data_IF_098988673616
#
_entry.id   IF_098988673616
#
_cell.length_a   1.000
_cell.length_b   1.000
_cell.length_c   1.000
_cell.angle_alpha   90.00
_cell.angle_beta   90.00
_cell.angle_gamma   90.00
#
_symmetry.space_group_name_H-M   'P 1'
#
loop_
_entity.id
_entity.type
_entity.pdbx_description
1 polymer ?
#
# COMPACT_ATOMS: atom_id res chain seq x y z
N UNK A 1 10.70 -20.26 -9.63
CA UNK A 1 9.62 -20.16 -10.57
C UNK A 1 9.06 -18.93 -10.10
N UNK A 2 9.36 -18.23 -11.70
CA UNK A 2 8.66 -16.72 -11.36
C UNK A 2 7.14 -16.86 -11.30
N UNK A 3 6.86 -15.97 -10.50
CA UNK A 3 4.83 -15.60 -10.34
C UNK A 3 5.10 -14.34 -10.56
N UNK A 4 3.20 -13.94 -11.27
CA UNK A 4 2.72 -13.24 -11.72
C UNK A 4 1.54 -12.44 -11.25
N UNK A 5 1.45 -11.58 -10.01
CA UNK A 5 0.47 -11.25 -10.10
C UNK A 5 -0.53 -9.97 -10.51
N UNK A 6 -1.55 -9.62 -10.26
CA UNK A 6 -2.43 -8.81 -11.23
C UNK A 6 -2.99 -7.62 -10.34
N UNK A 7 -2.62 -6.23 -10.37
CA UNK A 7 -3.34 -5.43 -9.38
C UNK A 7 -4.08 -5.12 -9.60
N UNK A 8 -5.79 -4.50 -9.03
CA UNK A 8 -6.81 -4.66 -8.92
C UNK A 8 -6.92 -3.15 -9.36
N UNK A 9 -5.90 -2.30 -9.55
CA UNK A 9 -5.85 -1.01 -10.51
C UNK A 9 -5.96 -1.10 -11.97
N UNK A 10 -5.57 -2.49 -12.27
CA UNK A 10 -6.17 -2.01 -13.80
C UNK A 10 -7.59 -2.60 -14.30
N UNK A 11 -8.39 -2.19 -13.29
CA UNK A 11 -9.88 -2.53 -13.16
C UNK A 11 -10.52 -1.17 -12.86
N UNK A 12 -9.74 -0.07 -12.70
CA UNK A 12 -10.04 1.34 -12.18
C UNK A 12 -11.14 1.71 -13.19
N UNK A 13 -12.12 2.53 -12.79
CA UNK A 13 -12.36 2.94 -11.41
C UNK A 13 -13.69 2.28 -10.86
N UNK A 14 -13.42 0.58 -11.23
CA UNK A 14 -14.59 -0.33 -10.72
C UNK A 14 -14.06 -0.27 -8.97
N UNK A 15 -15.10 -0.34 -8.07
CA UNK A 15 -14.59 -0.96 -7.00
C UNK A 15 -14.14 -2.09 -6.72
N UNK A 16 -13.18 -1.91 -5.39
CA UNK A 16 -11.80 -3.14 -5.01
C UNK A 16 -12.42 -4.50 -5.20
N UNK A 17 -13.29 -4.17 -4.40
CA UNK A 17 -14.49 -6.06 -4.23
C UNK A 17 -14.74 -6.29 -5.20
N UNK A 18 -15.09 -5.56 -6.64
CA UNK A 18 -15.88 -5.93 -7.62
C UNK A 18 -13.92 -6.44 -8.49
N UNK A 19 -13.51 -5.29 -8.91
CA UNK A 19 -12.18 -5.98 -9.66
C UNK A 19 -11.43 -6.95 -9.21
N UNK A 20 -11.23 -7.30 -7.57
CA UNK A 20 -10.85 -8.64 -6.89
C UNK A 20 -11.68 -9.60 -7.50
N UNK A 21 -13.22 -9.91 -7.56
CA UNK A 21 -13.72 -10.90 -7.61
C UNK A 21 -14.19 -11.15 -9.33
N UNK A 22 -13.62 -9.81 -10.22
CA UNK A 22 -13.27 -10.15 -11.43
C UNK A 22 -12.36 -11.16 -11.84
N UNK A 23 -11.10 -10.64 -11.33
CA UNK A 23 -9.49 -11.22 -10.90
C UNK A 23 -9.84 -12.59 -10.67
N UNK A 24 -10.25 -12.78 -9.66
CA UNK A 24 -10.29 -14.11 -8.94
C UNK A 24 -11.45 -15.43 -9.62
N UNK A 25 -12.23 -14.69 -10.49
CA UNK A 25 -13.01 -15.39 -11.47
C UNK A 25 -12.48 -15.50 -13.01
N UNK A 26 -11.72 -14.84 -13.18
CA UNK A 26 -10.75 -15.12 -14.52
C UNK A 26 -9.26 -15.83 -14.11
N UNK A 27 -9.34 -16.41 -13.35
CA UNK A 27 -8.37 -17.82 -12.84
C UNK A 27 -6.93 -16.92 -12.05
N UNK A 28 -6.99 -15.14 -11.60
CA UNK A 28 -5.51 -15.04 -10.75
C UNK A 28 -5.60 -15.42 -9.82
N UNK A 29 -4.48 -15.94 -9.51
CA UNK A 29 -4.48 -16.70 -7.92
C UNK A 29 -3.05 -15.82 -7.38
N UNK A 30 -2.79 -14.09 -8.05
CA UNK A 30 -2.25 -13.51 -6.65
C UNK A 30 -2.32 -12.22 -7.44
N UNK A 31 -2.23 -11.21 -6.79
CA UNK A 31 -3.10 -9.93 -6.57
C UNK A 31 -2.22 -8.97 -5.98
N UNK A 32 -2.56 -8.17 -6.04
CA UNK A 32 -1.86 -6.39 -5.53
C UNK A 32 -2.99 -5.94 -5.06
N UNK A 33 -3.60 -5.58 -3.88
CA UNK A 33 -5.08 -4.39 -3.39
C UNK A 33 -4.37 -3.02 -3.74
N UNK A 34 -5.04 -2.75 -4.86
CA UNK A 34 -5.01 -1.00 -4.62
C UNK A 34 -6.55 -0.53 -4.03
N UNK A 35 -5.86 -0.06 -2.64
CA UNK A 35 -6.93 0.75 -1.46
C UNK A 35 -7.21 2.08 -2.37
N UNK A 36 -8.38 2.29 -2.65
CA UNK A 36 -8.91 3.92 -3.04
C UNK A 36 -9.30 4.83 -2.34
N UNK A 37 -9.60 3.95 -1.27
CA UNK A 37 -10.22 5.75 -0.21
C UNK A 37 -10.02 4.78 1.55
N UNK A 38 -10.12 5.26 2.21
CA UNK A 38 -10.00 5.40 3.76
C UNK A 38 -11.30 4.57 3.63
N UNK A 39 -12.32 4.58 3.57
CA UNK A 39 -13.35 3.73 3.73
C UNK A 39 -13.19 2.13 3.84
N UNK A 40 -12.27 1.80 2.87
CA UNK A 40 -11.89 0.57 2.38
C UNK A 40 -10.92 0.17 3.65
N UNK A 41 -10.12 0.86 4.59
CA UNK A 41 -9.20 0.21 5.50
C UNK A 41 -10.02 -0.19 6.55
N UNK A 42 -11.67 0.32 6.29
CA UNK A 42 -12.38 -0.67 7.45
C UNK A 42 -12.39 -1.92 7.48
N UNK A 43 -12.55 -2.46 9.12
CA UNK A 43 -12.27 -3.92 9.63
C UNK A 43 -13.17 -4.65 8.61
N UNK A 44 -14.37 -3.94 8.92
CA UNK A 44 -15.04 -5.00 7.83
C UNK A 44 -15.13 -5.31 6.74
N UNK A 45 -15.24 -4.05 6.07
CA UNK A 45 -14.68 -3.91 4.19
C UNK A 45 -13.27 -4.95 4.12
N UNK A 46 -12.20 -4.92 4.87
CA UNK A 46 -10.99 -5.68 4.56
C UNK A 46 -11.24 -7.44 4.80
N UNK A 47 -12.54 -7.69 5.96
CA UNK A 47 -12.91 -8.72 5.88
C UNK A 47 -13.58 -9.09 4.93
N UNK A 48 -14.28 -8.44 4.28
CA UNK A 48 -15.03 -8.85 2.68
C UNK A 48 -13.84 -8.86 1.56
N UNK A 49 -12.85 -8.52 1.56
CA UNK A 49 -11.95 -8.62 0.66
C UNK A 49 -10.99 -10.29 1.30
N UNK A 50 -10.91 -10.28 2.54
CA UNK A 50 -10.50 -11.50 2.71
C UNK A 50 -11.19 -12.95 2.48
N UNK A 51 -12.32 -12.87 2.64
CA UNK A 51 -13.12 -13.63 2.57
C UNK A 51 -13.26 -14.00 0.61
N UNK A 52 -13.23 -12.83 -0.16
CA UNK A 52 -13.13 -13.24 -1.56
C UNK A 52 -11.88 -14.01 -1.69
N UNK A 53 -10.48 -13.54 -1.29
CA UNK A 53 -9.13 -14.05 -1.18
C UNK A 53 -9.52 -15.55 -1.17
N UNK A 54 -9.97 -16.20 0.20
CA UNK A 54 -9.75 -17.21 0.67
C UNK A 54 -11.08 -17.71 -0.64
N UNK A 55 -12.15 -17.70 -0.52
CA UNK A 55 -12.92 -18.22 -1.31
C UNK A 55 -12.41 -18.78 -2.88
N UNK A 56 -11.59 -17.69 -3.45
CA UNK A 56 -10.88 -18.00 -4.90
C UNK A 56 -9.57 -18.31 -4.56
N UNK A 57 -9.11 -18.89 -3.06
CA UNK A 57 -7.60 -19.19 -2.97
C UNK A 57 -6.51 -18.38 -3.96
N UNK A 58 -7.25 -16.75 -3.45
CA UNK A 58 -6.11 -15.88 -4.22
C UNK A 58 -5.34 -15.07 -3.04
N UNK A 59 -3.50 -15.15 -3.79
CA UNK A 59 -3.17 -14.79 -2.70
C UNK A 59 -2.91 -13.25 -2.77
N UNK A 60 -2.84 -12.71 -1.93
CA UNK A 60 -2.56 -11.05 -1.67
C UNK A 60 -1.27 -10.62 -1.54
N UNK A 61 0.13 -10.44 -2.57
CA UNK A 61 1.03 -10.03 -1.87
C UNK A 61 1.69 -8.60 -1.69
N UNK A 62 0.53 -7.79 -2.18
CA UNK A 62 0.97 -6.59 -1.67
C UNK A 62 -0.14 -5.67 -1.33
N UNK A 63 -0.18 -4.20 -1.06
CA UNK A 63 -1.29 -3.28 -0.44
C UNK A 63 -0.64 -2.34 -0.83
N UNK A 64 -1.20 -1.72 -2.25
CA UNK A 64 -1.02 -0.46 -2.94
C UNK A 64 -1.36 1.18 -2.19
N UNK A 65 -1.36 1.93 -1.28
CA UNK A 65 -2.33 2.85 -0.60
C UNK A 65 -2.82 3.96 -1.99
N UNK A 66 -3.81 4.88 -1.46
CA UNK A 66 -4.13 5.36 -2.28
C UNK A 66 -3.59 7.25 -1.91
N UNK A 67 -2.67 7.10 -1.24
CA UNK A 67 -1.56 8.07 -0.80
C UNK A 67 -0.51 8.89 -1.52
N UNK A 68 -0.29 8.04 -2.56
CA UNK A 68 0.96 8.76 -3.33
C UNK A 68 1.13 10.40 -3.50
N UNK A 69 0.10 10.84 -3.72
CA UNK A 69 0.72 12.48 -3.64
C UNK A 69 0.44 12.96 -2.16
N UNK A 70 0.06 12.51 -1.22
CA UNK A 70 -0.06 12.92 0.46
C UNK A 70 1.45 12.45 0.49
N UNK A 71 2.06 11.51 0.51
CA UNK A 71 3.25 10.46 0.96
C UNK A 71 4.55 11.60 0.78
N UNK A 72 4.55 12.59 -0.45
CA UNK A 72 5.90 13.47 -0.40
C UNK A 72 5.98 14.51 0.71
N UNK A 73 4.33 15.17 1.05
CA UNK A 73 4.13 16.40 1.92
C UNK A 73 4.10 15.84 3.32
N UNK A 74 4.09 14.53 3.54
CA UNK A 74 3.97 14.00 4.98
C UNK A 74 5.22 12.92 5.05
N UNK A 75 5.55 12.04 4.86
CA UNK A 75 6.16 10.75 4.67
C UNK A 75 7.78 11.40 4.62
N UNK A 76 8.17 12.64 3.32
CA UNK A 76 9.77 12.94 3.60
C UNK A 76 9.04 14.39 3.69
N UNK A 77 8.69 14.93 4.90
CA UNK A 77 8.64 16.07 5.25
C UNK A 77 9.38 16.37 6.33
N UNK A 78 10.40 17.02 6.17
CA UNK A 78 11.71 17.87 7.64
C UNK A 78 10.53 18.00 8.62
N UNK A 79 9.13 18.46 8.57
CA UNK A 79 8.54 18.52 9.69
C UNK A 79 7.70 17.43 10.44
N UNK A 80 8.43 16.69 11.35
CA UNK A 80 8.46 16.15 12.19
C UNK A 80 6.66 15.83 12.91
N UNK A 81 6.23 16.62 12.93
CA UNK A 81 4.58 16.38 13.15
C UNK A 81 3.96 15.16 12.08
N UNK A 82 4.44 15.73 10.49
CA UNK A 82 3.69 15.34 9.77
C UNK A 82 4.11 13.80 9.44
N UNK A 83 5.10 13.75 9.85
CA UNK A 83 5.86 12.31 9.72
C UNK A 83 5.69 11.45 10.70
N UNK A 84 5.05 12.46 11.83
CA UNK A 84 4.40 11.33 13.15
C UNK A 84 2.28 10.70 12.55
N UNK A 85 1.86 11.91 12.03
CA UNK A 85 0.75 11.72 11.72
C UNK A 85 0.24 10.87 10.31
N UNK A 86 1.32 10.83 9.43
CA UNK A 86 1.53 9.53 8.49
C UNK A 86 1.72 8.48 9.03
N UNK A 87 2.82 8.30 9.29
CA UNK A 87 3.50 6.75 10.46
C UNK A 87 1.59 6.36 11.21
N UNK A 88 0.89 7.27 12.29
CA UNK A 88 -0.46 6.82 12.57
C UNK A 88 -1.60 6.48 11.47
N UNK A 89 -1.60 7.03 10.66
CA UNK A 89 -2.16 6.54 9.11
C UNK A 89 -2.39 5.51 8.64
N UNK A 90 -0.56 5.40 8.64
CA UNK A 90 0.02 3.51 8.03
C UNK A 90 -0.41 2.78 9.08
N UNK A 91 -0.39 2.93 10.26
CA UNK A 91 -1.58 1.53 11.30
C UNK A 91 -2.56 0.83 10.13
N UNK A 92 -3.30 1.65 9.87
CA UNK A 92 -4.88 1.24 9.11
C UNK A 92 -4.07 0.67 8.35
N UNK A 93 -3.22 1.01 7.43
CA UNK A 93 -2.66 -0.40 6.18
C UNK A 93 -2.25 -1.50 6.45
N UNK A 94 -1.46 -1.04 7.30
CA UNK A 94 -0.54 -2.36 8.44
C UNK A 94 -1.94 -3.48 9.26
N UNK A 95 -2.55 -3.04 9.83
CA UNK A 95 -3.76 -3.52 10.20
C UNK A 95 -4.73 -4.66 9.29
N UNK A 96 -4.82 -3.76 8.03
CA UNK A 96 -5.13 -4.28 6.81
C UNK A 96 -4.50 -5.52 6.01
N UNK A 97 -3.07 -5.07 5.97
CA UNK A 97 -2.09 -5.96 5.11
C UNK A 97 -1.86 -7.35 6.39
N UNK A 98 -2.13 -7.03 7.61
CA UNK A 98 -2.07 -8.82 8.60
C UNK A 98 -3.62 -9.19 8.45
N UNK A 99 -4.20 -8.91 8.05
CA UNK A 99 -5.71 -9.40 7.66
C UNK A 99 -5.80 -9.88 6.51
N UNK A 100 -5.13 -9.23 5.35
CA UNK A 100 -5.05 -10.23 4.04
C UNK A 100 -4.36 -10.77 3.27
N UNK A 101 -3.39 -11.05 4.47
CA UNK A 101 -2.06 -11.88 4.58
C UNK A 101 -0.54 -11.13 3.54
N UNK A 102 -1.03 -9.89 3.20
CA UNK A 102 0.17 -8.99 2.54
C UNK A 102 1.00 -9.12 3.32
N UNK A 103 2.29 -9.05 2.43
CA UNK A 103 3.52 -8.88 3.04
C UNK A 103 4.19 -7.68 2.27
N UNK A 104 3.90 -6.91 1.35
CA UNK A 104 4.60 -5.67 0.97
C UNK A 104 3.83 -4.70 0.67
N UNK A 105 3.94 -3.51 1.27
CA UNK A 105 3.37 -2.04 1.08
C UNK A 105 4.44 -1.65 0.27
N UNK A 106 3.50 -0.79 -0.61
CA UNK A 106 3.93 -0.15 -1.66
C UNK A 106 4.37 1.73 -1.69
N UNK A 107 5.47 2.18 -1.58
CA UNK A 107 5.17 3.98 -1.12
C UNK A 107 6.24 4.36 -1.88
N UNK A 108 5.54 5.45 -2.98
CA UNK A 108 6.04 5.83 -4.30
C UNK A 108 7.62 6.67 -4.31
N UNK A 109 7.72 7.02 -3.07
CA UNK A 109 9.19 7.85 -3.06
C UNK A 109 9.03 8.85 -2.70
N UNK A 110 10.38 9.92 -2.95
CA UNK A 110 9.63 11.76 -2.80
C UNK A 110 10.09 11.68 -4.11
N UNK A 111 8.58 12.30 -4.89
CA UNK A 111 8.72 13.02 -5.93
C UNK A 111 9.01 14.87 -5.43
N UNK A 112 10.70 14.76 -6.49
CA UNK A 112 11.03 16.32 -5.69
C UNK A 112 10.30 17.22 -6.73
N UNK A 113 9.85 17.89 -6.39
CA UNK A 113 9.40 19.19 -7.10
C UNK A 113 10.91 20.15 -7.64
N UNK A 114 10.19 19.70 -9.10
CA UNK A 114 11.77 20.86 -9.44
C UNK A 114 11.92 21.92 -9.05
N UNK A 115 12.72 22.56 -8.14
CA UNK A 115 13.37 23.46 -7.97
C UNK A 115 13.21 23.95 -6.38
N UNK A 116 13.33 22.58 -5.44
CA UNK A 116 13.42 23.08 -4.25
C UNK A 116 14.83 22.12 -4.20
N UNK A 117 15.66 22.79 -4.22
CA UNK A 117 17.20 22.41 -3.87
C UNK A 117 17.24 21.44 -1.90
N UNK A 118 17.61 20.61 -2.18
CA UNK A 118 17.72 19.66 -0.69
C UNK A 118 17.11 18.91 -0.32
N UNK A 119 16.07 17.91 -1.44
CA UNK A 119 16.08 16.83 -0.85
C UNK A 119 16.58 15.78 0.07
N UNK A 120 16.17 16.13 1.39
CA UNK A 120 16.92 15.43 2.23
C UNK A 120 16.82 13.91 2.13
N UNK A 121 17.79 13.30 1.71
CA UNK A 121 18.24 11.59 1.77
C UNK A 121 17.69 11.45 3.22
N UNK A 122 18.11 12.27 4.25
CA UNK A 122 17.87 11.61 5.49
C UNK A 122 16.42 11.52 6.10
N UNK A 123 15.55 11.84 5.01
CA UNK A 123 13.89 12.01 5.77
C UNK A 123 13.83 10.88 4.57
N UNK A 124 14.25 10.40 3.45
CA UNK A 124 13.37 9.19 3.21
C UNK A 124 14.72 8.00 3.95
N UNK A 125 15.32 7.82 4.19
CA UNK A 125 16.20 7.15 5.17
C UNK A 125 15.26 6.85 7.01
N UNK A 126 14.88 8.24 7.35
CA UNK A 126 14.36 8.15 8.61
C UNK A 126 12.54 7.32 8.55
N UNK A 127 12.28 8.15 7.41
CA UNK A 127 10.71 7.39 7.00
C UNK A 127 11.06 6.12 6.50
N UNK A 128 11.52 5.52 5.90
CA UNK A 128 11.96 3.67 5.58
C UNK A 128 12.13 3.02 6.49
N UNK A 129 12.95 4.02 7.70
CA UNK A 129 13.11 3.16 8.81
C UNK A 129 12.07 3.09 9.74
N UNK A 130 11.50 3.87 9.83
CA UNK A 130 10.30 3.77 10.96
C UNK A 130 9.16 2.81 10.48
N UNK A 131 9.08 3.04 9.33
CA UNK A 131 8.43 1.66 8.41
C UNK A 131 8.31 0.61 8.28
N UNK A 132 9.39 -0.11 8.60
CA UNK A 132 10.01 -1.06 8.82
C UNK A 132 10.37 -1.51 10.43
N UNK A 133 10.73 -0.46 11.00
CA UNK A 133 10.30 -0.65 12.47
C UNK A 133 8.75 -1.25 13.11
N UNK A 134 8.16 -0.76 12.24
CA UNK A 134 6.84 -0.91 12.74
C UNK A 134 6.00 -2.05 12.31
N UNK A 135 6.94 -2.96 11.20
CA UNK A 135 6.45 -4.07 10.59
C UNK A 135 7.61 -5.35 10.66
N UNK A 136 7.52 -6.24 11.45
CA UNK A 136 8.58 -7.08 11.63
C UNK A 136 9.04 -8.03 10.35
N UNK A 137 8.25 -7.68 9.32
CA UNK A 137 8.25 -8.65 8.08
C UNK A 137 7.92 -7.64 6.77
N UNK A 138 7.52 -6.58 6.77
CA UNK A 138 7.34 -5.89 5.46
C UNK A 138 8.56 -5.32 4.39
N UNK A 139 8.34 -5.73 3.31
CA UNK A 139 9.66 -5.64 1.75
C UNK A 139 8.38 -4.09 1.57
N UNK A 140 9.53 -3.18 1.69
CA UNK A 140 9.03 -1.74 1.53
C UNK A 140 9.95 -1.95 -0.23
N UNK A 141 8.81 -1.58 -1.39
CA UNK A 141 9.10 -1.20 -2.78
C UNK A 141 9.04 0.08 -2.96
N UNK A 142 10.25 0.54 -3.05
CA UNK A 142 10.13 1.71 -3.42
C UNK A 142 10.25 2.31 -4.61
N UNK A 143 9.30 2.54 -5.58
CA UNK A 143 9.15 3.14 -6.98
C UNK A 143 9.30 4.26 -6.77
N UNK A 144 11.08 4.21 -7.61
CA UNK A 144 11.65 5.94 -7.94
C UNK A 144 11.14 6.05 -9.40
N UNK A 145 10.98 6.78 -9.51
CA UNK A 145 10.59 7.16 -11.40
C UNK A 145 11.75 8.39 -11.71
#
# INVERSE_FOLDING_TARGET
MLKAGISTACLYPQPIEEALYDLALGGVTMVELFINTHSELKRSFVAALSDILHRFEVQCCSLHPFTSEIETMMLFSAYERRLQDYLEYCRYYFTAMQQLGASIFVVHGNKQLVGVDGGNSTALQIGAKYLIMQQQSCVLVLNGY
#
